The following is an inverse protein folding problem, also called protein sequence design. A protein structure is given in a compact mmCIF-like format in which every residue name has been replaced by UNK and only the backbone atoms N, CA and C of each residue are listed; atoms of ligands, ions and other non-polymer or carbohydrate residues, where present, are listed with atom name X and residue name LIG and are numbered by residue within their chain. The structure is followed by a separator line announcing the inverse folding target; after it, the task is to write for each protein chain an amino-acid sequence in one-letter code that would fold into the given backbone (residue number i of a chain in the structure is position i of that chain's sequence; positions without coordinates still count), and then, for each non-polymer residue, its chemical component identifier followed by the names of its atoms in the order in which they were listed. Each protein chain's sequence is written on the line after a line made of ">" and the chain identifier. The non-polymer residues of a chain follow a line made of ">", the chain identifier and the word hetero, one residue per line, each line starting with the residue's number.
data_IF_985304130212
#
_entry.id   IF_985304130212
#
_cell.length_a   1.000
_cell.length_b   1.000
_cell.length_c   1.000
_cell.angle_alpha   90.00
_cell.angle_beta   90.00
_cell.angle_gamma   90.00
#
_symmetry.space_group_name_H-M   'P 1'
#
loop_
_entity.id
_entity.type
_entity.pdbx_description
1 polymer ?
#
# COMPACT_ATOMS: atom_id res chain seq x y z
N UNK A 1 -29.34 29.20 9.05
CA UNK A 1 -27.87 29.65 8.58
C UNK A 1 -27.13 29.39 9.54
N UNK A 2 -26.21 28.23 9.69
CA UNK A 2 -25.52 27.67 11.10
C UNK A 2 -24.45 28.25 10.43
N UNK A 3 -23.77 29.80 11.06
CA UNK A 3 -22.08 30.15 10.59
C UNK A 3 -20.79 28.94 11.48
N UNK A 4 -20.39 28.35 10.71
CA UNK A 4 -19.48 27.32 10.80
C UNK A 4 -18.38 28.36 11.46
N UNK A 5 -17.69 28.02 12.41
CA UNK A 5 -16.22 28.71 12.96
C UNK A 5 -15.03 28.49 11.69
N UNK A 6 -14.66 29.45 11.13
CA UNK A 6 -13.95 29.63 10.63
C UNK A 6 -12.18 29.81 11.58
N UNK A 7 -11.82 28.48 11.46
CA UNK A 7 -10.43 28.49 11.99
C UNK A 7 -9.34 29.04 11.11
N UNK A 8 -9.34 30.35 11.72
CA UNK A 8 -8.12 30.93 11.20
C UNK A 8 -7.43 31.73 12.69
N UNK A 9 -6.45 30.95 12.93
CA UNK A 9 -5.48 31.77 14.09
C UNK A 9 -4.34 30.29 13.87
N UNK A 10 -3.07 30.60 13.37
CA UNK A 10 -2.53 29.31 14.24
C UNK A 10 -1.84 29.36 15.72
N UNK A 11 -2.79 28.89 16.63
CA UNK A 11 -2.38 28.23 17.71
C UNK A 11 -1.09 27.30 17.31
N UNK A 12 0.36 27.59 17.23
CA UNK A 12 0.64 26.19 17.15
C UNK A 12 0.63 25.22 18.50
N UNK A 13 -0.58 24.21 17.76
CA UNK A 13 -0.80 23.03 19.19
C UNK A 13 0.01 22.15 19.41
N UNK A 14 0.91 22.59 20.60
CA UNK A 14 1.95 21.82 20.97
C UNK A 14 1.59 20.34 21.49
N UNK A 15 2.04 19.30 20.66
CA UNK A 15 1.70 18.11 21.09
C UNK A 15 2.97 17.85 21.53
N UNK A 16 2.57 16.75 22.32
CA UNK A 16 3.77 15.81 23.17
C UNK A 16 4.08 14.07 22.64
N UNK A 17 4.96 13.53 22.68
CA UNK A 17 5.11 11.99 22.48
C UNK A 17 4.41 11.45 23.47
N UNK A 18 3.88 10.43 23.16
CA UNK A 18 3.36 9.56 24.27
C UNK A 18 4.49 8.42 25.39
N UNK A 19 5.36 8.59 25.15
CA UNK A 19 6.12 7.33 25.26
C UNK A 19 7.56 7.97 26.46
N UNK A 20 7.40 9.53 26.07
CA UNK A 20 8.67 10.40 26.85
C UNK A 20 8.19 11.94 27.50
N UNK A 21 7.06 12.62 27.15
CA UNK A 21 6.34 13.55 26.85
C UNK A 21 6.95 14.89 26.12
N UNK A 22 7.89 14.39 25.66
CA UNK A 22 8.96 15.60 24.51
C UNK A 22 8.01 15.99 23.81
N UNK A 23 8.18 17.81 23.84
CA UNK A 23 7.01 18.25 22.53
C UNK A 23 7.45 17.90 21.39
N UNK A 24 6.43 18.34 20.41
CA UNK A 24 6.59 18.55 19.36
C UNK A 24 5.90 19.58 18.56
N UNK A 25 6.39 20.23 17.43
CA UNK A 25 5.99 20.84 16.85
C UNK A 25 5.76 20.43 15.16
N UNK A 26 4.73 21.13 15.26
CA UNK A 26 3.92 20.70 13.79
C UNK A 26 4.76 22.26 12.72
N UNK A 27 5.15 21.65 11.75
CA UNK A 27 5.59 22.36 10.50
C UNK A 27 4.82 22.32 9.65
N UNK A 28 5.58 22.10 8.46
CA UNK A 28 4.78 22.35 7.01
C UNK A 28 3.91 21.36 6.30
N UNK A 29 2.63 21.30 6.11
CA UNK A 29 1.63 20.16 5.86
C UNK A 29 2.39 19.63 4.67
N UNK A 30 2.27 18.15 4.34
CA UNK A 30 2.72 17.41 3.63
C UNK A 30 1.50 16.85 2.81
N UNK A 31 1.03 16.65 3.18
CA UNK A 31 -0.59 15.59 2.57
C UNK A 31 -1.45 15.89 3.76
N UNK A 32 -2.70 15.51 3.02
CA UNK A 32 -4.34 15.82 3.64
C UNK A 32 -5.01 14.71 2.85
N UNK A 33 -5.92 13.77 3.78
CA UNK A 33 -6.78 12.86 3.08
C UNK A 33 -8.05 12.88 4.02
N UNK A 34 -8.82 12.12 3.60
CA UNK A 34 -10.28 12.29 4.67
C UNK A 34 -9.91 11.52 6.05
N UNK A 35 -9.24 11.12 6.38
CA UNK A 35 -8.93 10.27 7.69
C UNK A 35 -7.62 11.37 8.62
N UNK A 36 -6.81 12.09 7.92
CA UNK A 36 -6.35 13.16 8.66
C UNK A 36 -5.10 13.94 8.02
N UNK A 37 -3.80 14.76 8.35
CA UNK A 37 -3.22 15.70 7.61
C UNK A 37 -1.70 14.67 8.32
N UNK A 38 -1.09 15.18 7.49
CA UNK A 38 0.79 14.82 7.69
C UNK A 38 1.51 15.93 7.30
N UNK A 39 2.20 16.33 8.34
CA UNK A 39 2.95 16.91 8.67
C UNK A 39 4.38 16.75 9.04
N UNK A 40 5.47 17.95 8.68
CA UNK A 40 6.49 18.04 9.06
C UNK A 40 6.52 18.38 10.40
N UNK A 41 7.89 17.81 11.15
CA UNK A 41 7.91 18.12 12.96
C UNK A 41 9.15 18.41 12.83
N UNK A 42 9.41 19.21 13.86
CA UNK A 42 10.69 19.56 14.73
C UNK A 42 11.91 18.47 14.95
N UNK A 43 11.38 17.50 14.88
CA UNK A 43 12.51 16.02 15.00
C UNK A 43 12.43 15.47 13.64
N UNK A 44 14.07 15.75 13.79
CA UNK A 44 14.57 15.39 12.74
C UNK A 44 14.02 14.02 11.85
N UNK A 45 13.66 13.65 10.92
CA UNK A 45 13.72 12.03 10.13
C UNK A 45 12.19 11.69 10.55
N UNK A 46 11.31 12.64 11.29
CA UNK A 46 10.11 12.29 11.17
C UNK A 46 9.14 13.27 10.93
N UNK A 47 7.89 12.33 10.76
CA UNK A 47 6.65 12.94 10.32
C UNK A 47 5.66 13.08 10.91
N UNK A 48 4.53 13.58 11.24
CA UNK A 48 3.37 13.56 12.05
C UNK A 48 1.80 13.47 11.49
N UNK A 49 1.44 12.15 11.34
CA UNK A 49 0.13 12.39 10.84
C UNK A 49 -1.26 12.44 12.20
N UNK A 50 -1.78 13.59 12.06
CA UNK A 50 -2.98 13.89 13.01
C UNK A 50 -4.21 13.78 12.30
N UNK A 51 -5.18 13.19 12.88
CA UNK A 51 -6.28 12.46 12.44
C UNK A 51 -7.06 13.35 12.77
N UNK A 52 -8.16 13.52 11.41
CA UNK A 52 -9.72 14.70 11.78
C UNK A 52 -10.40 14.05 12.61
N UNK A 53 -10.71 12.69 12.97
CA UNK A 53 -11.56 11.76 14.27
C UNK A 53 -10.75 10.79 14.74
N UNK A 54 -9.78 11.10 15.66
CA UNK A 54 -8.82 9.98 16.39
C UNK A 54 -10.12 9.28 17.64
N UNK A 55 -10.76 8.47 16.95
CA UNK A 55 -11.85 7.55 17.47
C UNK A 55 -10.87 6.67 18.61
N UNK A 56 -11.15 5.88 19.52
CA UNK A 56 -10.78 4.95 20.41
C UNK A 56 -9.86 3.89 19.25
N UNK A 57 -10.56 3.27 18.88
CA UNK A 57 -10.96 2.13 17.72
C UNK A 57 -9.13 2.70 17.08
N UNK A 58 -9.35 3.91 16.68
CA UNK A 58 -7.80 3.95 15.70
C UNK A 58 -6.77 4.19 17.22
N UNK A 59 -6.94 4.88 17.60
CA UNK A 59 -5.89 4.98 19.03
C UNK A 59 -5.39 3.39 19.45
N UNK A 60 -6.54 2.92 20.37
CA UNK A 60 -6.35 1.60 20.56
C UNK A 60 -5.11 0.45 18.97
N UNK A 61 -5.69 0.47 17.84
CA UNK A 61 -5.27 0.49 17.13
C UNK A 61 -3.59 0.53 16.56
N UNK A 62 -3.17 1.70 17.05
CA UNK A 62 -1.35 2.52 17.13
C UNK A 62 -1.23 1.72 18.19
N UNK A 63 -1.75 2.17 19.63
CA UNK A 63 -0.85 1.84 20.02
C UNK A 63 -0.72 0.18 20.06
N UNK A 64 -1.50 -0.89 19.53
CA UNK A 64 -0.81 -2.56 19.11
C UNK A 64 0.18 -1.95 18.27
N UNK A 65 0.49 -1.31 17.00
CA UNK A 65 1.38 -1.00 16.02
C UNK A 65 2.45 -0.67 16.98
N UNK A 66 2.53 0.36 17.55
CA UNK A 66 3.92 1.08 18.19
C UNK A 66 4.37 -0.06 19.02
N UNK A 67 3.46 -1.23 19.77
CA UNK A 67 4.26 -2.24 20.71
C UNK A 67 4.59 -3.33 20.03
N UNK A 68 4.23 -3.03 17.94
CA UNK A 68 4.86 -4.71 17.82
C UNK A 68 5.15 -3.93 16.02
N UNK A 69 6.09 -3.41 16.22
CA UNK A 69 7.01 -3.36 15.17
C UNK A 69 7.40 -4.06 13.71
N UNK A 70 6.88 -4.16 12.69
CA UNK A 70 7.42 -5.00 11.73
C UNK A 70 9.43 -4.93 11.42
N UNK A 71 9.66 -5.99 11.30
CA UNK A 71 11.41 -5.97 11.02
C UNK A 71 11.49 -4.97 9.85
N UNK A 72 12.00 -3.92 9.26
CA UNK A 72 12.51 -3.13 8.79
C UNK A 72 13.33 -4.17 7.61
N UNK A 73 13.11 -4.39 6.46
CA UNK A 73 14.08 -5.46 5.59
C UNK A 73 15.31 -4.61 5.44
N UNK A 74 15.18 -3.10 5.18
CA UNK A 74 16.57 -2.45 4.34
C UNK A 74 17.04 -1.51 5.77
N UNK A 75 16.60 -1.66 7.14
CA UNK A 75 17.49 -1.06 7.80
C UNK A 75 19.45 -1.24 7.62
N UNK A 76 20.00 -2.00 7.25
CA UNK A 76 21.16 -2.79 6.74
C UNK A 76 21.70 -1.53 5.82
N UNK A 77 20.55 -1.35 4.70
CA UNK A 77 20.98 -0.53 3.76
C UNK A 77 20.64 1.14 4.35
N UNK A 78 20.66 1.56 5.39
CA UNK A 78 20.54 3.15 5.84
C UNK A 78 18.96 3.71 5.46
N UNK A 79 17.93 2.83 4.73
CA UNK A 79 16.93 3.27 4.26
C UNK A 79 15.43 2.45 5.14
N UNK A 80 14.46 3.55 4.81
CA UNK A 80 13.43 3.16 5.66
C UNK A 80 12.45 2.57 4.96
N UNK A 81 11.89 1.13 4.69
CA UNK A 81 11.18 0.33 3.88
C UNK A 81 9.53 0.02 4.70
N UNK A 82 9.21 0.34 5.37
CA UNK A 82 7.99 1.15 6.24
C UNK A 82 7.98 2.29 7.03
N UNK A 83 7.26 2.82 6.72
CA UNK A 83 6.61 4.23 7.80
C UNK A 83 5.85 4.19 8.86
N UNK A 84 6.46 2.99 9.47
CA UNK A 84 5.85 2.41 10.78
C UNK A 84 5.59 3.28 11.82
N UNK A 85 4.18 3.72 12.38
CA UNK A 85 3.96 4.17 13.45
C UNK A 85 5.11 3.83 14.69
N UNK A 86 5.66 5.05 15.34
CA UNK A 86 6.73 5.17 16.13
C UNK A 86 6.47 5.11 17.65
N UNK A 87 5.41 6.59 17.93
CA UNK A 87 5.10 6.80 18.72
C UNK A 87 3.79 7.56 18.84
N UNK A 88 2.80 7.80 19.57
CA UNK A 88 1.69 8.51 19.63
C UNK A 88 1.54 10.18 19.88
N UNK A 89 1.08 10.65 19.64
CA UNK A 89 0.87 12.17 19.87
C UNK A 89 -0.17 12.42 20.35
N UNK A 90 0.18 13.01 21.71
CA UNK A 90 -1.00 13.77 22.60
C UNK A 90 -1.15 15.16 22.38
N UNK A 91 -2.26 15.28 22.32
CA UNK A 91 -2.64 17.23 22.87
C UNK A 91 -2.56 17.58 24.03
N UNK A 92 -2.75 19.20 24.11
CA UNK A 92 -2.85 19.46 25.62
C UNK A 92 -3.80 19.17 26.69
N UNK A 93 -4.47 18.32 26.12
CA UNK A 93 -5.81 17.86 27.22
C UNK A 93 -5.00 16.53 27.63
N UNK A 94 -3.80 15.57 26.93
CA UNK A 94 -3.42 14.30 27.36
C UNK A 94 -4.21 13.39 26.49
N UNK A 95 -4.86 14.15 25.48
CA UNK A 95 -5.69 13.05 24.38
C UNK A 95 -4.82 12.78 23.37
N UNK A 96 -4.69 11.35 22.44
CA UNK A 96 -3.98 10.85 21.62
C UNK A 96 -4.73 10.76 20.43
N UNK A 97 -4.28 12.00 19.48
CA UNK A 97 -4.96 12.94 18.46
C UNK A 97 -3.79 12.21 16.99
N UNK A 98 -2.80 11.66 16.86
CA UNK A 98 -2.29 10.86 16.12
C UNK A 98 -0.76 10.41 16.48
N UNK A 99 0.46 10.28 15.80
CA UNK A 99 1.42 9.21 15.73
C UNK A 99 2.58 10.24 14.63
N UNK A 100 3.33 9.57 15.17
CA UNK A 100 4.86 9.46 14.48
C UNK A 100 5.25 8.98 13.82
N UNK A 101 5.91 8.86 12.77
CA UNK A 101 6.66 7.77 11.53
C UNK A 101 7.36 8.32 11.02
N UNK A 102 8.72 7.78 10.75
CA UNK A 102 9.78 7.79 10.15
C UNK A 102 9.47 8.05 8.75
N UNK A 103 10.03 9.55 8.31
CA UNK A 103 9.77 10.02 6.63
C UNK A 103 11.06 9.63 6.05
N UNK A 104 10.18 8.85 4.57
CA UNK A 104 10.71 8.74 3.79
C UNK A 104 11.14 10.08 2.81
N UNK A 105 11.79 9.93 2.21
CA UNK A 105 12.46 11.22 1.61
C UNK A 105 13.17 10.84 0.30
N UNK A 106 13.40 12.00 -0.64
CA UNK A 106 13.75 10.98 -1.89
C UNK A 106 13.50 10.07 -2.62
N UNK A 107 12.17 10.10 -2.76
CA UNK A 107 11.16 8.94 -3.31
C UNK A 107 9.95 9.89 -3.85
N UNK A 108 9.69 9.04 -5.13
CA UNK A 108 8.65 8.91 -5.95
C UNK A 108 7.52 8.14 -5.65
N UNK A 109 5.92 8.17 -5.88
CA UNK A 109 5.12 7.25 -6.26
C UNK A 109 5.53 6.57 -7.30
N UNK A 110 5.03 5.02 -7.22
CA UNK A 110 5.41 3.71 -7.82
C UNK A 110 4.85 3.74 -9.24
N UNK A 111 3.56 4.90 -9.47
CA UNK A 111 3.15 5.19 -10.85
C UNK A 111 4.16 5.92 -11.54
N UNK A 112 5.23 6.45 -11.21
CA UNK A 112 6.10 7.80 -11.62
C UNK A 112 7.50 6.57 -12.54
N UNK A 113 6.97 5.48 -11.92
CA UNK A 113 8.25 4.09 -11.91
C UNK A 113 7.82 3.12 -13.19
N UNK A 114 6.50 3.16 -13.03
CA UNK A 114 5.83 1.54 -13.79
C UNK A 114 5.31 2.34 -15.42
N UNK A 115 4.94 3.19 -15.39
CA UNK A 115 4.27 4.01 -16.46
C UNK A 115 5.39 4.06 -17.28
N UNK A 116 5.75 4.29 -18.64
CA UNK A 116 6.78 4.22 -19.22
C UNK A 116 7.09 5.65 -19.54
N UNK A 117 5.73 6.44 -19.55
CA UNK A 117 6.04 7.86 -20.23
C UNK A 117 6.00 8.54 -19.00
N UNK A 118 5.95 8.51 -17.83
CA UNK A 118 6.05 9.16 -15.86
C UNK A 118 7.49 8.59 -16.29
N UNK A 119 7.84 7.59 -16.33
CA UNK A 119 9.33 7.18 -15.99
C UNK A 119 10.03 7.89 -16.94
N UNK A 120 10.11 7.85 -18.07
CA UNK A 120 11.40 8.69 -19.12
C UNK A 120 11.18 9.98 -18.41
N UNK A 121 9.81 10.57 -18.28
CA UNK A 121 10.31 11.89 -17.57
C UNK A 121 10.61 12.11 -15.92
N UNK A 122 10.45 11.44 -15.30
CA UNK A 122 10.96 11.22 -13.76
C UNK A 122 11.97 10.34 -13.28
N UNK A 123 12.23 9.53 -14.16
CA UNK A 123 13.48 8.58 -13.78
C UNK A 123 13.75 7.87 -15.02
N UNK A 124 14.88 8.76 -16.13
CA UNK A 124 15.35 8.61 -16.91
C UNK A 124 16.17 7.26 -16.52
N UNK A 125 17.11 7.55 -15.60
CA UNK A 125 18.07 6.02 -15.31
C UNK A 125 17.21 4.63 -15.33
N UNK A 126 15.99 4.78 -15.02
CA UNK A 126 15.11 3.59 -14.39
C UNK A 126 15.43 2.42 -15.68
N UNK A 127 16.35 1.29 -16.15
CA UNK A 127 15.63 0.84 -16.87
C UNK A 127 15.31 -0.77 -16.09
N UNK A 128 15.09 -1.58 -16.99
CA UNK A 128 14.69 -3.26 -16.83
C UNK A 128 15.56 -3.82 -15.78
N UNK A 129 16.32 -3.80 -15.33
CA UNK A 129 17.13 -4.09 -14.03
C UNK A 129 16.53 -3.59 -12.91
N UNK A 130 16.35 -1.87 -12.71
CA UNK A 130 15.67 -1.28 -11.81
C UNK A 130 13.96 -1.61 -11.32
N UNK A 131 13.62 -1.67 -12.49
CA UNK A 131 11.90 -2.46 -12.41
C UNK A 131 11.99 -3.97 -11.59
N UNK A 132 12.66 -4.52 -12.09
CA UNK A 132 13.02 -5.94 -11.16
C UNK A 132 13.11 -5.91 -9.92
N UNK A 133 14.49 -4.83 -10.01
CA UNK A 133 14.76 -4.46 -7.95
C UNK A 133 13.81 -4.05 -7.26
N UNK A 134 13.05 -3.20 -8.16
CA UNK A 134 11.92 -2.31 -7.46
C UNK A 134 10.48 -3.58 -7.02
N UNK A 135 10.40 -4.03 -7.95
CA UNK A 135 9.83 -5.80 -7.54
C UNK A 135 10.31 -6.91 -6.12
N UNK A 136 11.47 -6.83 -6.50
CA UNK A 136 11.40 -7.90 -5.28
C UNK A 136 12.01 -6.71 -3.95
N UNK A 137 12.32 -6.07 -4.17
CA UNK A 137 12.17 -4.82 -2.83
C UNK A 137 10.75 -5.12 -2.49
N UNK A 138 10.07 -4.63 -3.12
CA UNK A 138 8.77 -4.68 -2.45
C UNK A 138 8.57 -5.96 -2.50
N UNK A 139 8.30 -6.89 -2.92
CA UNK A 139 8.21 -8.36 -2.18
C UNK A 139 8.34 -8.73 -0.85
N UNK A 140 9.91 -8.27 -0.79
CA UNK A 140 10.28 -8.02 0.22
C UNK A 140 10.44 -7.72 1.59
N UNK A 141 9.39 -6.16 1.83
CA UNK A 141 8.54 -5.48 2.31
C UNK A 141 7.56 -6.16 3.04
N UNK A 142 6.83 -6.39 1.67
CA UNK A 142 5.38 -7.12 2.16
C UNK A 142 5.45 -8.72 2.78
N UNK A 143 6.71 -9.31 2.21
CA UNK A 143 6.75 -10.70 3.41
C UNK A 143 7.13 -10.27 4.98
N UNK A 144 8.00 -8.89 4.90
CA UNK A 144 8.65 -8.88 6.78
C UNK A 144 6.94 -8.57 7.35
N UNK A 145 5.82 -7.70 6.26
CA UNK A 145 4.76 -7.45 6.99
C UNK A 145 3.84 -8.62 7.58
N UNK A 146 3.96 -9.54 6.41
CA UNK A 146 3.33 -11.08 6.76
C UNK A 146 3.99 -11.62 7.69
N UNK A 147 5.29 -11.87 7.66
CA UNK A 147 5.90 -12.18 9.16
C UNK A 147 5.50 -11.54 10.36
N UNK A 148 5.03 -11.34 10.74
CA UNK A 148 4.42 -10.06 11.53
C UNK A 148 3.38 -10.49 11.82
N UNK A 149 2.38 -10.78 10.94
CA UNK A 149 1.00 -10.78 11.27
C UNK A 149 0.47 -9.93 10.63
N UNK A 150 0.79 -8.69 9.83
CA UNK A 150 -0.03 -7.50 9.52
C UNK A 150 -0.40 -8.22 8.05
N UNK A 151 -1.53 -7.56 7.85
CA UNK A 151 -2.27 -7.61 6.45
C UNK A 151 -2.70 -6.10 5.65
N UNK A 152 -1.88 -5.87 4.90
CA UNK A 152 -1.80 -4.54 3.72
C UNK A 152 -3.58 -3.91 3.88
N UNK A 153 -4.13 -4.81 3.13
CA UNK A 153 -5.67 -4.53 2.98
C UNK A 153 -5.68 -3.68 1.66
N UNK A 154 -5.39 -2.65 1.45
CA UNK A 154 -5.09 -1.91 0.48
C UNK A 154 -3.88 -1.24 0.02
N UNK A 155 -3.29 -2.32 -0.75
CA UNK A 155 -1.95 -1.86 -1.49
C UNK A 155 -2.61 -1.28 -2.99
N UNK A 156 -2.47 0.17 -3.02
CA UNK A 156 -2.34 1.09 -3.93
C UNK A 156 -0.89 1.36 -3.90
N UNK A 157 -0.33 1.51 -5.34
CA UNK A 157 0.67 2.23 -6.02
C UNK A 157 0.82 3.10 -6.16
N UNK A 158 -0.08 4.16 -5.33
CA UNK A 158 0.79 5.37 -4.49
C UNK A 158 0.90 5.28 -3.32
N UNK A 159 0.80 4.29 -2.44
CA UNK A 159 0.94 4.05 -0.64
C UNK A 159 2.77 3.55 -1.10
N UNK A 160 2.86 3.11 -2.16
CA UNK A 160 4.56 2.69 -2.63
C UNK A 160 5.48 4.04 -2.99
N UNK A 161 6.40 3.83 -2.37
CA UNK A 161 7.25 5.19 -2.90
C UNK A 161 8.63 3.90 -3.28
N UNK A 162 9.76 5.35 -4.28
CA UNK A 162 10.70 4.17 -4.96
C UNK A 162 11.93 5.67 -4.54
N UNK A 163 12.80 4.82 -4.65
CA UNK A 163 13.85 6.18 -4.89
C UNK A 163 14.59 5.75 -6.01
N UNK A 164 15.57 6.49 -6.03
CA UNK A 164 16.56 6.56 -7.34
C UNK A 164 17.29 4.96 -7.51
N UNK A 165 17.55 4.10 -6.54
CA UNK A 165 18.21 3.35 -6.09
C UNK A 165 17.55 1.77 -6.18
N UNK A 166 16.05 1.92 -6.37
CA UNK A 166 15.30 1.29 -6.48
C UNK A 166 14.71 0.96 -5.16
N UNK A 167 15.29 1.55 -4.55
CA UNK A 167 14.64 1.05 -2.61
C UNK A 167 13.18 1.38 -2.52
N UNK A 168 12.67 0.68 -2.28
CA UNK A 168 10.92 0.87 -1.45
C UNK A 168 10.58 1.26 0.10
N UNK A 169 9.81 2.02 -0.48
CA UNK A 169 8.99 2.00 1.21
C UNK A 169 8.11 2.16 1.05
N UNK A 170 7.00 1.58 1.99
CA UNK A 170 5.57 1.72 2.22
C UNK A 170 5.09 2.45 3.36
N UNK A 171 4.53 3.15 3.02
CA UNK A 171 3.68 4.30 3.45
C UNK A 171 2.00 4.44 3.81
N UNK A 172 1.14 4.78 4.80
CA UNK A 172 0.09 5.04 4.81
C UNK A 172 -0.49 3.17 5.56
N UNK A 173 0.33 3.04 6.85
CA UNK A 173 0.50 1.85 7.14
C UNK A 173 -0.42 1.22 8.17
N UNK A 174 -1.08 2.45 8.57
CA UNK A 174 -2.14 2.92 9.85
C UNK A 174 -3.46 2.25 9.44
N UNK A 175 -3.63 1.98 7.65
CA UNK A 175 -4.65 1.75 7.11
C UNK A 175 -4.85 0.45 7.04
N UNK A 176 -3.47 -0.42 7.55
CA UNK A 176 -3.51 -1.93 7.68
C UNK A 176 -4.50 -2.34 8.24
N UNK A 177 -5.05 -4.10 8.25
CA UNK A 177 -5.40 -4.71 9.33
C UNK A 177 -4.34 -5.29 10.23
N UNK A 178 -4.89 -5.13 11.29
CA UNK A 178 -4.28 -5.62 12.55
C UNK A 178 -4.83 -6.13 13.66
N UNK A 179 -4.26 -7.47 14.01
CA UNK A 179 -4.63 -8.39 14.99
C UNK A 179 -3.77 -7.95 16.41
N UNK A 180 -4.85 -7.86 17.42
CA UNK A 180 -4.19 -7.87 18.46
C UNK A 180 -4.03 -9.20 19.26
N UNK A 181 -2.75 -9.44 19.60
CA UNK A 181 -2.53 -11.00 19.70
C UNK A 181 -2.62 -11.06 21.44
N UNK A 182 -3.04 -10.04 22.03
CA UNK A 182 -3.26 -10.15 23.76
C UNK A 182 -4.66 -10.13 23.51
N UNK A 183 -5.43 -9.74 22.66
CA UNK A 183 -7.02 -9.41 23.12
C UNK A 183 -8.04 -10.21 21.79
N UNK A 184 -7.09 -10.36 20.67
CA UNK A 184 -8.05 -11.42 19.39
C UNK A 184 -8.59 -10.33 18.55
N UNK A 185 -8.88 -9.04 19.31
CA UNK A 185 -9.62 -8.03 18.46
C UNK A 185 -8.57 -7.90 17.41
N UNK A 186 -9.63 -7.69 15.95
CA UNK A 186 -9.03 -7.33 14.79
C UNK A 186 -9.82 -5.83 14.58
N UNK A 187 -8.69 -5.01 13.98
CA UNK A 187 -8.91 -3.68 13.72
C UNK A 187 -8.62 -3.52 11.93
N UNK A 188 -9.69 -3.67 11.31
CA UNK A 188 -10.04 -3.73 10.04
C UNK A 188 -9.16 -3.11 9.02
N UNK A 189 -8.94 -3.16 8.17
CA UNK A 189 -8.52 -2.19 6.77
C UNK A 189 -10.15 -2.52 5.94
N UNK A 190 -10.74 -1.24 6.38
CA UNK A 190 -12.16 -1.00 5.90
C UNK A 190 -12.21 -0.46 4.39
N UNK A 191 -10.89 -0.22 3.46
CA UNK A 191 -10.95 -0.08 2.12
C UNK A 191 -10.28 -0.55 1.16
N UNK A 192 -10.43 -0.75 -0.14
CA UNK A 192 -10.48 -1.42 -0.67
C UNK A 192 -10.21 -0.76 -2.19
N UNK A 193 -9.07 -0.79 -3.26
CA UNK A 193 -8.87 0.02 -4.56
C UNK A 193 -9.30 -0.99 -5.69
N UNK A 194 -10.00 -0.26 -6.51
CA UNK A 194 -10.54 -0.84 -7.91
C UNK A 194 -9.14 -1.68 -8.56
N UNK A 195 -9.48 -2.36 -9.37
CA UNK A 195 -8.52 -3.60 -10.01
C UNK A 195 -7.32 -4.05 -8.68
N UNK A 196 -7.24 -3.78 -7.50
CA UNK A 196 -6.42 -4.79 -6.72
C UNK A 196 -7.67 -5.30 -6.00
N UNK A 197 -8.81 -5.33 -5.46
CA UNK A 197 -9.46 -6.17 -4.91
C UNK A 197 -9.97 -7.85 -5.81
N UNK A 198 -9.15 -8.99 -5.62
CA UNK A 198 -9.32 -10.04 -5.76
C UNK A 198 -10.83 -10.54 -5.42
N UNK A 199 -11.50 -11.55 -6.61
CA UNK A 199 -12.52 -11.96 -6.87
C UNK A 199 -13.10 -12.54 -5.12
N UNK A 200 -12.81 -13.16 -4.54
CA UNK A 200 -13.34 -13.69 -3.40
C UNK A 200 -13.51 -12.05 -2.37
N UNK A 201 -13.42 -10.61 -2.44
CA UNK A 201 -13.53 -9.80 -1.72
C UNK A 201 -14.05 -9.34 -2.87
N UNK A 202 -14.52 -9.41 -4.13
CA UNK A 202 -15.58 -8.09 -4.84
C UNK A 202 -17.45 -8.53 -4.26
N UNK A 203 -17.53 -7.46 -4.00
CA UNK A 203 -19.01 -6.65 -3.27
C UNK A 203 -18.68 -7.03 -1.25
N UNK A 204 -17.69 -7.64 -1.03
CA UNK A 204 -17.83 -7.53 0.36
C UNK A 204 -17.45 -6.48 1.23
N UNK A 205 -18.39 -5.99 2.36
CA UNK A 205 -18.39 -5.40 3.19
C UNK A 205 -17.01 -5.57 4.31
N UNK A 206 -15.72 -4.49 4.23
CA UNK A 206 -14.71 -4.51 4.63
C UNK A 206 -14.85 -4.06 6.07
N UNK A 207 -15.76 -3.27 6.42
CA UNK A 207 -15.97 -3.12 8.19
C UNK A 207 -16.24 -4.38 8.95
N UNK A 208 -16.61 -5.48 8.41
CA UNK A 208 -17.10 -6.68 8.95
C UNK A 208 -16.61 -7.82 8.35
N UNK A 209 -15.11 -7.70 7.23
CA UNK A 209 -14.66 -8.87 6.44
C UNK A 209 -13.37 -8.50 7.04
N UNK A 210 -13.07 -10.03 7.39
CA UNK A 210 -11.17 -10.34 7.47
C UNK A 210 -10.76 -10.10 6.19
N UNK A 211 -9.12 -9.22 6.15
CA UNK A 211 -8.60 -9.93 4.92
C UNK A 211 -7.52 -10.51 5.82
N UNK A 212 -6.92 -11.12 4.74
CA UNK A 212 -5.81 -12.23 5.04
C UNK A 212 -4.60 -11.88 4.06
N UNK A 213 -2.77 -12.14 4.16
CA UNK A 213 -2.00 -12.23 3.26
C UNK A 213 -2.38 -12.93 2.06
N UNK A 214 -3.45 -13.70 1.63
CA UNK A 214 -3.68 -14.58 0.60
C UNK A 214 -4.44 -13.18 0.02
N UNK A 215 -5.33 -12.55 0.37
CA UNK A 215 -5.68 -11.40 -0.66
C UNK A 215 -4.32 -10.05 -1.14
N UNK A 216 -3.59 -10.47 -0.07
CA UNK A 216 -2.17 -9.51 -0.63
C UNK A 216 -1.79 -10.03 -1.33
N UNK A 217 -1.20 -11.47 -1.68
CA UNK A 217 -0.55 -12.11 -2.73
C UNK A 217 -1.33 -11.75 -4.27
N UNK A 218 -2.47 -11.22 -3.97
CA UNK A 218 -3.03 -11.29 -5.41
C UNK A 218 -2.91 -9.72 -5.70
N UNK A 219 -3.11 -8.47 -4.92
CA UNK A 219 -2.43 -7.38 -5.05
C UNK A 219 -0.97 -7.15 -5.05
N UNK A 220 -0.16 -7.96 -4.74
CA UNK A 220 1.34 -8.10 -4.86
C UNK A 220 1.64 -8.09 -6.56
N UNK A 221 1.04 -9.51 -6.68
CA UNK A 221 1.12 -9.85 -8.06
C UNK A 221 0.62 -8.97 -9.41
N UNK A 222 -0.84 -8.15 -8.93
CA UNK A 222 -0.96 -7.08 -10.24
C UNK A 222 -0.11 -6.27 -10.10
N UNK A 223 0.38 -5.90 -8.85
CA UNK A 223 1.31 -4.34 -8.74
C UNK A 223 3.09 -4.84 -9.36
N UNK A 224 3.48 -6.45 -9.11
CA UNK A 224 4.85 -6.50 -9.99
C UNK A 224 4.35 -6.60 -11.57
N UNK A 225 3.10 -7.09 -11.79
CA UNK A 225 2.76 -7.28 -13.06
C UNK A 225 2.62 -5.63 -13.54
N UNK A 226 2.54 -4.78 -13.15
CA UNK A 226 2.54 -2.72 -13.04
C UNK A 226 4.23 -2.63 -13.80
N UNK A 227 4.71 -2.94 -12.53
CA UNK A 227 6.32 -2.78 -12.33
C UNK A 227 6.98 -3.28 -13.86
N UNK A 228 6.74 -4.72 -14.12
CA UNK A 228 7.20 -5.30 -15.66
C UNK A 228 6.63 -4.84 -16.65
N UNK A 229 5.54 -4.96 -16.74
CA UNK A 229 4.65 -4.71 -18.64
C UNK A 229 4.03 -3.30 -17.92
N UNK A 230 4.16 -2.51 -17.40
CA UNK A 230 3.68 -1.07 -17.35
C UNK A 230 2.04 -0.89 -17.62
N UNK A 231 1.28 -2.01 -17.66
CA UNK A 231 -0.23 -1.75 -17.53
C UNK A 231 -0.90 -3.49 -16.83
N UNK A 232 -2.51 -3.02 -16.32
CA UNK A 232 -2.98 -4.01 -15.28
C UNK A 232 -2.83 -5.37 -16.26
N UNK A 233 -2.74 -6.47 -15.40
CA UNK A 233 -3.08 -7.91 -16.20
C UNK A 233 -4.31 -8.14 -16.52
N UNK A 234 -5.34 -7.52 -16.23
CA UNK A 234 -6.55 -7.89 -16.96
C UNK A 234 -7.16 -6.79 -17.86
N UNK A 235 -6.13 -6.29 -18.63
CA UNK A 235 -6.64 -5.22 -19.30
C UNK A 235 -5.64 -5.91 -20.68
N UNK A 236 -6.42 -5.53 -22.02
CA UNK A 236 -6.25 -6.19 -23.77
C UNK A 236 -7.81 -6.09 -24.35
N UNK A 237 -7.39 -6.55 -25.54
CA UNK A 237 -8.01 -6.58 -26.42
C UNK A 237 -9.40 -7.21 -26.25
N UNK A 238 -10.55 -7.17 -26.02
CA UNK A 238 -11.69 -7.84 -26.04
C UNK A 238 -12.14 -8.35 -27.27
N UNK A 239 -12.26 -9.72 -27.00
CA UNK A 239 -12.82 -10.72 -28.29
C UNK A 239 -14.16 -11.51 -27.89
N UNK A 240 -14.70 -10.83 -27.04
CA UNK A 240 -16.07 -11.44 -26.49
C UNK A 240 -17.58 -10.21 -27.40
N UNK A 241 -18.66 -11.04 -27.38
CA UNK A 241 -19.36 -10.22 -28.13
C UNK A 241 -19.92 -8.87 -27.17
N UNK A 242 -20.49 -7.59 -27.53
CA UNK A 242 -20.62 -6.45 -26.72
C UNK A 242 -19.53 -5.60 -26.70
N UNK A 243 -20.17 -4.99 -25.66
CA UNK A 243 -19.25 -3.64 -24.57
C UNK A 243 -18.23 -4.63 -23.96
N UNK A 244 -16.75 -3.90 -24.12
CA UNK A 244 -15.87 -5.31 -22.72
C UNK A 244 -16.45 -4.79 -21.85
N UNK A 245 -16.52 -5.62 -21.07
CA UNK A 245 -16.56 -5.52 -19.18
C UNK A 245 -15.83 -4.41 -18.36
N UNK A 246 -16.22 -3.95 -17.40
CA UNK A 246 -15.31 -3.37 -16.75
C UNK A 246 -13.85 -3.98 -15.53
N UNK A 247 -12.97 -3.72 -15.12
CA UNK A 247 -11.85 -4.36 -14.78
C UNK A 247 -12.62 -5.43 -13.88
N UNK A 248 -13.11 -4.91 -12.68
CA UNK A 248 -14.03 -5.05 -12.03
C UNK A 248 -14.28 -6.91 -12.22
N UNK A 249 -15.52 -6.69 -13.61
CA UNK A 249 -16.08 -7.30 -13.85
C UNK A 249 -15.10 -8.48 -14.81
N UNK A 250 -13.37 -8.20 -15.82
CA UNK A 250 -12.49 -9.37 -15.77
C UNK A 250 -12.25 -9.76 -14.75
N UNK A 251 -11.74 -9.05 -13.54
CA UNK A 251 -11.16 -9.83 -12.18
C UNK A 251 -12.39 -11.03 -11.76
N UNK A 252 -13.51 -10.52 -11.71
CA UNK A 252 -14.71 -11.45 -11.10
C UNK A 252 -14.39 -12.68 -12.36
N UNK A 253 -14.34 -12.64 -13.36
CA UNK A 253 -14.43 -13.87 -14.40
C UNK A 253 -13.12 -14.78 -15.13
N UNK A 254 -11.68 -13.83 -14.06
CA UNK A 254 -10.89 -14.45 -14.29
C UNK A 254 -9.81 -14.17 -15.65
N UNK A 255 -10.38 -13.15 -16.53
CA UNK A 255 -10.51 -12.79 -17.72
C UNK A 255 -9.24 -12.02 -17.89
N UNK A 256 -7.52 -12.34 -17.91
CA UNK A 256 -6.57 -11.55 -18.17
C UNK A 256 -5.99 -12.51 -19.32
N UNK A 257 -5.12 -11.42 -20.00
CA UNK A 257 -4.55 -11.76 -21.16
C UNK A 257 -3.58 -13.44 -20.82
N UNK A 258 -3.24 -13.52 -20.19
CA UNK A 258 -2.49 -15.00 -20.03
C UNK A 258 -3.33 -16.30 -19.37
N UNK A 259 -4.77 -15.97 -19.33
CA UNK A 259 -5.51 -16.78 -19.03
C UNK A 259 -6.23 -17.60 -20.38
N UNK A 260 -5.55 -19.77 -19.98
CA UNK A 260 -5.95 -19.88 -21.41
C UNK A 260 -7.82 -19.83 -22.01
N UNK A 261 -8.73 -19.51 -20.59
CA UNK A 261 -10.26 -19.66 -20.70
C UNK A 261 -10.35 -17.85 -21.01
N UNK A 262 -9.65 -17.05 -20.98
CA UNK A 262 -9.97 -15.62 -21.44
C UNK A 262 -10.53 -15.07 -22.21
N UNK A 263 -11.07 -14.21 -22.34
CA UNK A 263 -11.72 -13.43 -23.68
C UNK A 263 -11.05 -12.23 -23.49
N UNK A 264 -10.25 -12.27 -22.90
CA UNK A 264 -8.87 -10.87 -22.65
C UNK A 264 -7.76 -11.18 -23.77
N UNK A 265 -7.21 -10.78 -25.22
CA UNK A 265 -6.19 -11.31 -25.98
C UNK A 265 -5.26 -9.71 -25.68
N UNK A 266 -3.75 -10.51 -26.05
CA UNK A 266 -2.86 -9.31 -26.03
C UNK A 266 -3.09 -8.34 -27.31
N UNK A 267 -2.94 -7.16 -26.61
CA UNK A 267 -2.88 -5.98 -27.87
C UNK A 267 -1.72 -6.03 -28.64
N UNK A 268 -1.42 -5.55 -30.04
CA UNK A 268 -0.52 -5.21 -30.41
C UNK A 268 0.68 -4.62 -29.84
N UNK A 269 1.10 -3.68 -28.77
CA UNK A 269 1.78 -3.36 -28.09
C UNK A 269 1.89 -4.08 -26.55
N UNK A 270 1.07 -4.80 -26.40
CA UNK A 270 1.62 -5.77 -24.92
C UNK A 270 2.91 -6.61 -25.27
N UNK A 271 3.66 -6.35 -23.99
CA UNK A 271 4.71 -7.61 -23.85
C UNK A 271 4.68 -8.66 -23.64
N UNK A 272 4.91 -9.52 -24.48
CA UNK A 272 4.59 -10.94 -24.14
C UNK A 272 5.22 -11.21 -22.70
N UNK A 273 4.74 -12.34 -21.81
CA UNK A 273 4.89 -12.52 -20.39
C UNK A 273 6.18 -13.75 -20.35
N UNK A 274 6.70 -13.98 -21.61
CA UNK A 274 8.09 -15.17 -21.59
C UNK A 274 9.10 -14.26 -21.70
N UNK A 275 8.89 -12.93 -21.83
CA UNK A 275 9.84 -11.56 -21.75
C UNK A 275 10.67 -11.91 -20.11
N UNK A 276 9.73 -11.84 -19.25
CA UNK A 276 10.44 -12.30 -17.66
C UNK A 276 10.79 -13.90 -17.42
N UNK A 277 11.94 -13.89 -16.67
CA UNK A 277 11.94 -15.43 -16.06
C UNK A 277 11.52 -15.85 -15.60
N UNK A 278 11.17 -17.37 -16.45
CA UNK A 278 10.27 -18.49 -16.40
C UNK A 278 9.62 -18.74 -15.22
N UNK A 279 10.22 -18.70 -13.78
CA UNK A 279 9.91 -18.19 -12.89
C UNK A 279 8.60 -17.29 -12.58
N UNK A 280 8.79 -16.10 -12.86
CA UNK A 280 8.17 -15.04 -12.63
C UNK A 280 6.70 -14.96 -13.45
N UNK A 281 6.93 -15.23 -14.82
CA UNK A 281 5.75 -16.21 -15.70
C UNK A 281 5.27 -17.04 -14.90
N UNK A 282 5.47 -18.29 -14.21
CA UNK A 282 5.08 -19.15 -13.80
C UNK A 282 4.08 -18.73 -11.85
N UNK A 283 4.84 -17.85 -11.71
CA UNK A 283 4.25 -17.00 -10.53
C UNK A 283 2.82 -16.34 -10.75
N UNK A 284 2.82 -15.74 -11.75
CA UNK A 284 1.82 -14.58 -13.00
C UNK A 284 0.93 -15.66 -13.21
N UNK A 285 1.12 -16.80 -14.00
CA UNK A 285 0.11 -18.13 -14.18
C UNK A 285 -0.42 -18.57 -13.12
N UNK A 286 0.09 -18.99 -12.12
CA UNK A 286 -0.21 -19.22 -11.34
C UNK A 286 -1.00 -18.53 -10.00
N UNK A 287 -0.73 -17.10 -9.75
CA UNK A 287 -1.88 -16.50 -9.09
C UNK A 287 -2.75 -16.27 -10.06
N UNK A 288 -2.73 -15.99 -11.53
CA UNK A 288 -4.22 -15.41 -11.71
C UNK A 288 -5.19 -16.24 -12.16
N UNK A 289 -4.23 -17.64 -12.68
CA UNK A 289 -5.00 -19.04 -13.18
C UNK A 289 -5.70 -19.67 -11.97
N UNK A 290 -4.64 -20.55 -11.21
CA UNK A 290 -4.99 -21.17 -10.43
C UNK A 290 -5.63 -20.31 -9.18
N UNK A 291 -4.86 -19.39 -8.76
CA UNK A 291 -5.56 -18.68 -7.66
C UNK A 291 -6.72 -17.83 -7.34
N UNK A 292 -6.97 -18.15 -9.08
CA UNK A 292 -8.49 -17.43 -9.08
C UNK A 292 -9.76 -18.33 -8.57
N UNK A 293 -9.43 -19.50 -8.47
CA UNK A 293 -10.40 -20.44 -8.11
C UNK A 293 -10.32 -20.88 -6.85
N UNK A 294 -8.80 -20.94 -6.59
CA UNK A 294 -8.15 -21.63 -5.41
C UNK A 294 -6.82 -20.54 -4.57
N UNK A 295 -7.38 -19.68 -4.07
CA UNK A 295 -6.57 -18.28 -3.40
C UNK A 295 -5.50 -18.10 -2.99
N UNK A 296 -5.57 -19.96 -1.95
CA UNK A 296 -4.16 -20.31 -1.37
C UNK A 296 -3.23 -20.73 -1.95
N UNK A 297 -3.67 -21.11 -3.27
CA UNK A 297 -2.63 -21.28 -4.53
C UNK A 297 -1.52 -20.18 -4.76
N UNK A 298 -1.84 -18.85 -4.80
CA UNK A 298 -1.46 -17.64 -4.65
C UNK A 298 0.10 -17.93 -3.74
N UNK A 299 0.82 -17.65 -5.17
CA UNK A 299 2.50 -17.30 -4.93
C UNK A 299 2.48 -16.40 -3.60
N UNK A 300 3.36 -16.60 -2.06
CA UNK A 300 3.94 -16.19 -1.01
C UNK A 300 4.72 -14.46 -2.13
N UNK A 301 4.85 -13.68 -0.65
CA UNK A 301 5.53 -12.78 -0.98
C UNK A 301 7.19 -13.16 -0.88
N UNK A 302 7.60 -14.46 -0.41
CA UNK A 302 8.84 -14.79 -0.22
C UNK A 302 9.39 -15.47 -1.58
#
# INVERSE_FOLDING_TARGET
>A
MTIKPCFCAAMMTILTRASNNQPVSLGKQIASSGEGVVWETNLSGYLAKIYHDPTVERIKKLEVMVGNPPADPMLSRNHIAIAWPDDLLKDGSGAAVGFLMPAVRQSRELPSIYNPRLRKRNAPGFNWYYLHATALNTAWIIQAIHAKGYVLGDIKPQNILVNDSALVAVIDTDSFQVRDLQTGQVYRCTVGSEGFTPVELLGKDFSVTDQTEIHDRFRLAVMIHYLLFGYHPFSGEWTGSGESPDQTELIRKGFWYGGQNSLIRPSQNTIPLDVVHPEIERCFLKCFNDGHTAPHLRPTAE
#
